data_IF_480281114477
#
_entry.id   IF_480281114477
#
_cell.length_a   1.000
_cell.length_b   1.000
_cell.length_c   1.000
_cell.angle_alpha   90.00
_cell.angle_beta   90.00
_cell.angle_gamma   90.00
#
_symmetry.space_group_name_H-M   'P 1'
#
loop_
_entity.id
_entity.type
_entity.pdbx_description
1 polymer ?
#
# COMPACT_ATOMS: atom_id res chain seq x y z
N UNK A 1 -14.09 -33.51 -18.97
CA UNK A 1 -14.14 -33.23 -18.10
C UNK A 1 -13.01 -32.31 -17.31
N UNK A 2 -11.85 -32.39 -18.03
CA UNK A 2 -10.44 -31.79 -17.73
C UNK A 2 -10.75 -30.17 -17.76
N UNK A 3 -11.17 -29.79 -18.93
CA UNK A 3 -11.00 -28.56 -19.32
C UNK A 3 -12.30 -27.22 -18.64
N UNK A 4 -12.87 -27.84 -18.04
CA UNK A 4 -13.35 -26.76 -16.66
C UNK A 4 -12.65 -26.60 -15.30
N UNK A 5 -11.67 -27.50 -15.03
CA UNK A 5 -10.88 -26.93 -13.73
C UNK A 5 -10.07 -25.85 -14.05
N UNK A 6 -9.46 -26.47 -15.59
CA UNK A 6 -8.37 -25.18 -15.56
C UNK A 6 -8.89 -23.86 -15.65
N UNK A 7 -9.91 -23.81 -16.43
CA UNK A 7 -10.44 -22.15 -16.81
C UNK A 7 -11.24 -21.62 -15.92
N UNK A 8 -11.40 -22.37 -14.27
CA UNK A 8 -12.00 -21.05 -13.44
C UNK A 8 -10.43 -21.29 -12.28
N UNK A 9 -9.38 -22.01 -13.02
CA UNK A 9 -8.37 -21.56 -11.94
C UNK A 9 -7.17 -20.27 -12.83
N UNK A 10 -7.84 -20.29 -13.80
CA UNK A 10 -7.13 -19.52 -14.76
C UNK A 10 -8.38 -17.87 -14.23
N UNK A 11 -9.17 -17.80 -14.23
CA UNK A 11 -10.11 -17.31 -14.22
C UNK A 11 -9.94 -16.48 -12.27
N UNK A 12 -9.79 -17.70 -11.23
CA UNK A 12 -8.96 -17.83 -9.97
C UNK A 12 -8.03 -16.99 -9.33
N UNK A 13 -6.83 -17.15 -10.51
CA UNK A 13 -5.49 -16.09 -10.62
C UNK A 13 -6.17 -14.95 -11.21
N UNK A 14 -6.36 -15.00 -12.01
CA UNK A 14 -6.73 -13.20 -12.54
C UNK A 14 -7.30 -12.58 -12.13
N UNK A 15 -8.40 -12.85 -11.11
CA UNK A 15 -9.42 -12.56 -10.02
C UNK A 15 -8.36 -12.20 -8.60
N UNK A 16 -7.17 -12.96 -8.66
CA UNK A 16 -6.32 -12.51 -7.70
C UNK A 16 -5.43 -11.30 -7.36
N UNK A 17 -4.87 -11.64 -9.02
CA UNK A 17 -3.97 -10.23 -9.77
C UNK A 17 -5.17 -8.88 -9.50
N UNK A 18 -4.38 -7.92 -9.27
CA UNK A 18 -5.39 -6.62 -9.45
C UNK A 18 -6.68 -6.29 -8.55
N UNK A 19 -6.54 -7.26 -7.15
CA UNK A 19 -7.14 -6.94 -6.47
C UNK A 19 -6.84 -5.25 -5.38
N UNK A 20 -5.59 -5.08 -5.66
CA UNK A 20 -5.23 -3.52 -5.53
C UNK A 20 -5.85 -2.76 -6.19
N UNK A 21 -6.57 -2.71 -7.27
CA UNK A 21 -7.06 -1.74 -8.09
C UNK A 21 -8.18 -1.82 -8.17
N UNK A 22 -8.98 -2.39 -7.09
CA UNK A 22 -10.35 -2.14 -6.09
C UNK A 22 -10.64 -1.21 -4.97
N UNK A 23 -9.30 -0.32 -4.93
CA UNK A 23 -9.07 0.19 -3.25
C UNK A 23 -8.45 1.29 -3.82
N UNK A 24 -8.73 2.80 -3.18
CA UNK A 24 -8.27 4.01 -2.70
C UNK A 24 -8.73 4.65 -3.83
N UNK A 25 -7.47 5.58 -4.73
CA UNK A 25 -7.60 6.16 -5.74
C UNK A 25 -6.87 5.57 -6.77
N UNK A 26 -7.34 5.06 -8.13
CA UNK A 26 -6.87 4.62 -9.06
C UNK A 26 -6.93 5.44 -10.52
N UNK A 27 -6.11 5.48 -11.12
CA UNK A 27 -6.33 6.51 -12.36
C UNK A 27 -6.13 5.31 -13.66
N UNK A 28 -6.84 5.60 -14.75
CA UNK A 28 -6.75 5.44 -15.97
C UNK A 28 -6.39 6.67 -16.87
N UNK A 29 -6.37 6.70 -17.88
CA UNK A 29 -5.95 7.92 -19.31
C UNK A 29 -6.47 8.15 -19.42
N UNK A 30 -8.04 8.60 -18.73
CA UNK A 30 -9.03 9.55 -18.71
C UNK A 30 -9.83 9.72 -17.50
N UNK A 31 -9.88 9.08 -16.70
CA UNK A 31 -10.43 9.15 -14.90
C UNK A 31 -9.59 8.53 -13.73
N UNK A 32 -10.48 9.52 -13.08
CA UNK A 32 -9.82 9.08 -11.60
C UNK A 32 -11.41 7.98 -10.87
N UNK A 33 -10.80 7.15 -10.29
CA UNK A 33 -12.09 6.49 -9.61
C UNK A 33 -11.14 6.67 -7.85
N UNK A 34 -12.04 6.62 -6.87
CA UNK A 34 -11.30 6.78 -5.35
C UNK A 34 -12.70 5.32 -4.92
N UNK A 35 -12.32 4.92 -4.02
CA UNK A 35 -12.99 3.91 -3.55
C UNK A 35 -12.23 3.42 -2.27
N UNK A 36 -13.49 3.75 -1.27
CA UNK A 36 -13.22 3.01 0.27
C UNK A 36 -13.82 1.97 0.66
N UNK A 37 -14.02 1.58 1.88
CA UNK A 37 -14.50 0.74 2.29
C UNK A 37 -15.27 1.62 3.90
N UNK A 38 -16.18 1.82 3.68
CA UNK A 38 -17.00 2.65 5.10
C UNK A 38 -18.06 2.09 5.43
N UNK A 39 -18.49 0.57 6.01
CA UNK A 39 -19.75 0.44 5.89
C UNK A 39 -20.83 1.10 7.23
N UNK A 40 -20.27 1.60 8.06
CA UNK A 40 -20.92 2.31 9.15
C UNK A 40 -21.27 3.61 8.97
N UNK A 41 -21.07 4.27 7.93
CA UNK A 41 -21.30 5.55 8.22
C UNK A 41 -22.36 5.49 6.76
N UNK A 42 -22.98 6.70 6.76
CA UNK A 42 -24.27 7.20 6.14
C UNK A 42 -23.75 7.77 5.09
N UNK A 43 -22.99 8.87 4.96
CA UNK A 43 -22.00 9.30 3.86
C UNK A 43 -20.48 9.62 3.99
N UNK A 44 -20.34 9.95 3.03
CA UNK A 44 -18.39 10.20 2.80
C UNK A 44 -18.41 11.35 1.31
N UNK A 45 -17.84 12.39 1.87
CA UNK A 45 -17.38 12.92 0.65
C UNK A 45 -15.95 13.19 0.94
N UNK A 46 -15.44 13.17 -0.41
CA UNK A 46 -14.05 13.71 -0.99
C UNK A 46 -13.82 14.99 -1.26
N UNK A 47 -12.62 15.46 -0.14
CA UNK A 47 -12.01 16.55 -0.52
C UNK A 47 -10.82 16.53 -1.36
N UNK A 48 -10.76 17.06 -2.18
CA UNK A 48 -9.43 17.29 -3.55
C UNK A 48 -8.81 18.30 -3.25
N UNK A 49 -7.75 18.09 -3.31
CA UNK A 49 -6.95 19.64 -3.62
C UNK A 49 -6.12 19.54 -5.01
N UNK A 50 -5.96 20.22 -5.67
CA UNK A 50 -5.33 20.42 -7.09
C UNK A 50 -3.60 21.00 -6.65
N UNK A 51 -2.89 20.39 -7.26
CA UNK A 51 -1.59 21.19 -7.28
C UNK A 51 -1.99 22.54 -8.34
N UNK A 52 -0.96 23.84 -7.86
CA UNK A 52 -1.27 25.12 -8.17
C UNK A 52 -0.25 24.78 -9.30
N UNK A 53 -0.45 25.00 -10.90
CA UNK A 53 0.39 25.15 -12.03
C UNK A 53 1.00 26.18 -12.25
N UNK A 54 1.01 27.65 -11.58
CA UNK A 54 1.26 29.02 -11.93
C UNK A 54 1.87 30.03 -10.52
N UNK A 55 2.54 30.58 -11.41
CA UNK A 55 3.47 30.99 -9.97
C UNK A 55 3.06 32.22 -9.73
N UNK A 56 1.63 31.91 -8.44
CA UNK A 56 1.20 33.32 -7.76
C UNK A 56 1.68 33.39 -6.53
N UNK A 57 1.21 34.91 -6.07
CA UNK A 57 2.10 35.28 -4.96
C UNK A 57 1.76 33.82 -3.12
N UNK A 58 2.64 34.35 -2.65
CA UNK A 58 3.05 33.58 -1.23
C UNK A 58 1.67 33.37 -0.65
N UNK A 59 0.37 33.83 -0.37
CA UNK A 59 -0.11 33.27 0.24
C UNK A 59 -1.95 32.57 -0.37
N UNK A 60 -1.93 32.81 -1.52
CA UNK A 60 -3.06 31.65 -1.61
C UNK A 60 -3.24 30.32 -1.15
N UNK A 61 -3.81 29.81 -0.21
CA UNK A 61 -4.85 28.18 -0.30
C UNK A 61 -5.56 28.66 -1.55
N UNK A 62 -5.66 27.18 -2.42
CA UNK A 62 -6.06 26.40 -3.39
C UNK A 62 -7.31 26.10 -2.20
N UNK A 63 -8.60 26.21 -2.83
CA UNK A 63 -9.79 26.09 -2.04
C UNK A 63 -9.81 24.60 -2.42
N UNK A 64 -10.37 23.40 -0.98
CA UNK A 64 -10.19 22.00 -1.20
C UNK A 64 -11.77 22.36 -2.29
N UNK A 65 -11.66 20.96 -2.74
CA UNK A 65 -12.83 20.83 -3.82
C UNK A 65 -14.03 19.60 -3.19
N UNK A 66 -15.23 19.98 -3.01
CA UNK A 66 -15.60 18.71 -1.59
C UNK A 66 -16.28 18.19 -2.73
N UNK A 67 -16.53 16.38 -3.55
CA UNK A 67 -17.52 15.41 -3.60
C UNK A 67 -18.36 14.65 -3.09
N UNK A 68 -19.34 14.77 -2.96
CA UNK A 68 -20.26 13.81 -2.28
C UNK A 68 -19.77 12.51 -2.73
N UNK A 69 -19.74 11.33 -2.34
CA UNK A 69 -19.21 10.03 -2.84
C UNK A 69 -21.01 9.00 -2.78
N UNK A 70 -21.09 7.74 -3.50
CA UNK A 70 -22.11 6.80 -3.61
C UNK A 70 -21.62 5.96 -3.05
N UNK A 71 -22.96 5.63 -2.17
CA UNK A 71 -22.93 4.22 -1.31
C UNK A 71 -23.25 3.27 -2.56
N UNK A 72 -21.91 2.68 -2.75
CA UNK A 72 -22.22 1.10 -3.73
C UNK A 72 -22.43 -0.24 -2.59
N UNK A 73 -22.03 -0.87 -3.36
CA UNK A 73 -22.28 -2.49 -2.56
C UNK A 73 -21.33 -2.87 -1.87
N UNK A 74 -21.64 -3.33 -0.88
CA UNK A 74 -20.79 -4.48 0.31
C UNK A 74 -20.10 -3.35 1.08
N UNK A 75 -20.80 -2.12 1.53
CA UNK A 75 -20.51 -1.33 2.36
C UNK A 75 -19.31 -0.19 1.58
N UNK A 76 -18.98 0.18 0.34
CA UNK A 76 -17.98 0.91 -0.11
C UNK A 76 -18.54 2.04 -0.53
N UNK A 77 -17.86 3.22 -0.54
CA UNK A 77 -18.02 4.31 -1.17
C UNK A 77 -17.28 4.70 -2.23
N UNK A 78 -17.90 5.21 -3.14
CA UNK A 78 -17.16 5.30 -4.60
C UNK A 78 -17.06 6.84 -5.56
N UNK A 79 -15.98 7.61 -6.16
CA UNK A 79 -16.53 8.32 -6.63
C UNK A 79 -15.72 8.28 -8.26
N UNK A 80 -16.36 8.35 -9.48
CA UNK A 80 -15.55 8.70 -10.69
C UNK A 80 -15.32 9.94 -10.93
N UNK A 81 -14.16 10.85 -11.30
CA UNK A 81 -14.24 11.38 -11.39
C UNK A 81 -13.42 11.60 -12.98
N UNK A 82 -13.92 12.45 -14.43
CA UNK A 82 -13.54 11.98 -15.80
C UNK A 82 -12.26 12.91 -16.07
N UNK A 83 -11.15 12.95 -15.17
CA UNK A 83 -10.18 13.28 -15.15
C UNK A 83 -8.88 12.67 -15.12
N UNK A 84 -7.06 13.04 -14.92
CA UNK A 84 -7.01 12.34 -14.68
C UNK A 84 -5.70 12.94 -13.34
N UNK A 85 -5.94 12.66 -12.02
CA UNK A 85 -5.85 13.30 -10.89
C UNK A 85 -4.44 13.53 -10.19
N UNK A 86 -3.49 12.79 -11.15
CA UNK A 86 -2.28 12.51 -10.50
C UNK A 86 -1.94 13.47 -9.52
N UNK A 87 -1.10 13.42 -8.88
CA UNK A 87 -0.34 14.76 -7.52
C UNK A 87 -1.24 15.45 -7.17
N UNK A 88 -2.38 15.38 -7.42
CA UNK A 88 -3.83 16.11 -6.59
C UNK A 88 -3.79 15.33 -5.30
N UNK A 89 -3.94 16.13 -4.03
CA UNK A 89 -4.13 15.75 -2.87
C UNK A 89 -5.79 15.38 -2.22
N UNK A 90 -5.70 14.53 -1.84
CA UNK A 90 -7.44 14.15 -1.43
C UNK A 90 -7.06 13.63 0.69
N UNK A 91 -8.98 14.08 0.78
CA UNK A 91 -8.84 13.36 1.77
C UNK A 91 -10.51 12.34 2.26
N UNK A 92 -11.18 11.71 2.71
CA UNK A 92 -12.55 11.12 2.79
C UNK A 92 -12.46 12.35 4.51
N UNK A 93 -13.53 12.62 4.21
CA UNK A 93 -14.75 13.67 4.79
C UNK A 93 -15.78 12.92 5.55
N UNK A 94 -15.99 12.92 6.74
CA UNK A 94 -17.01 12.04 7.39
C UNK A 94 -18.08 12.90 7.99
N UNK A 95 -19.35 12.55 8.41
CA UNK A 95 -20.50 13.37 8.87
C UNK A 95 -20.32 14.49 9.74
N UNK A 96 -19.49 14.20 10.81
CA UNK A 96 -19.00 14.66 11.46
C UNK A 96 -17.95 15.73 11.58
N UNK A 97 -17.51 16.18 9.91
CA UNK A 97 -16.56 16.76 9.64
C UNK A 97 -15.43 16.45 9.94
N UNK A 98 -14.69 15.43 10.56
CA UNK A 98 -13.62 14.43 10.75
C UNK A 98 -12.94 14.26 9.11
N UNK A 99 -11.77 14.80 9.30
CA UNK A 99 -11.02 14.47 7.53
C UNK A 99 -10.01 13.14 7.66
N UNK A 100 -9.66 12.18 7.29
CA UNK A 100 -9.08 11.22 7.05
C UNK A 100 -8.34 11.08 6.24
N UNK A 101 -7.02 10.63 5.70
CA UNK A 101 -6.42 10.73 4.76
C UNK A 101 -6.81 8.70 4.51
N UNK A 102 -6.65 7.60 3.09
CA UNK A 102 -7.10 7.17 2.71
C UNK A 102 -6.51 5.66 3.04
N UNK A 103 -6.62 4.64 3.81
CA UNK A 103 -6.06 3.77 4.34
C UNK A 103 -5.35 2.87 3.34
N UNK A 104 -5.92 2.98 1.94
CA UNK A 104 -5.03 2.31 0.73
C UNK A 104 -4.74 3.34 -0.14
N UNK A 105 -4.34 4.56 0.74
CA UNK A 105 -3.25 5.77 0.23
C UNK A 105 -1.94 5.10 -0.20
N UNK A 106 -1.32 5.67 -1.89
CA UNK A 106 -0.57 5.06 -2.16
C UNK A 106 0.88 5.70 -2.10
N UNK A 107 0.47 6.96 -1.25
CA UNK A 107 1.65 8.02 -0.98
C UNK A 107 1.28 9.13 -0.56
N UNK A 108 1.90 9.12 0.64
CA UNK A 108 1.39 9.97 2.24
C UNK A 108 2.45 11.33 2.08
N UNK A 109 3.10 11.86 1.17
CA UNK A 109 3.86 13.05 1.01
C UNK A 109 3.89 14.56 2.88
N UNK A 110 2.67 14.21 3.18
CA UNK A 110 2.97 14.97 4.65
C UNK A 110 2.75 13.86 5.88
N UNK A 111 2.94 12.94 6.07
CA UNK A 111 3.17 11.59 7.08
C UNK A 111 1.46 11.45 7.33
N UNK A 112 1.28 10.34 8.46
CA UNK A 112 0.34 9.61 8.09
C UNK A 112 -1.14 10.70 8.76
N UNK A 113 -0.67 11.65 8.82
CA UNK A 113 -1.86 12.50 9.08
C UNK A 113 -2.26 13.48 8.02
N UNK A 114 -1.39 13.59 6.80
CA UNK A 114 -1.35 14.41 5.72
C UNK A 114 -2.22 14.12 4.50
N UNK A 115 -3.16 14.63 3.56
CA UNK A 115 -3.59 14.46 2.60
C UNK A 115 -2.72 13.27 1.94
N UNK A 116 -3.79 12.40 1.55
CA UNK A 116 -3.44 10.73 0.45
C UNK A 116 -3.04 11.54 -1.02
N UNK A 117 -1.95 11.33 -1.78
CA UNK A 117 -1.54 11.57 -2.91
C UNK A 117 -2.18 10.57 -4.21
N UNK A 118 -2.92 11.05 -5.62
CA UNK A 118 -3.41 10.24 -6.38
C UNK A 118 -1.84 9.83 -7.11
N UNK A 119 -1.84 8.73 -7.06
CA UNK A 119 0.06 8.33 -7.88
C UNK A 119 -0.80 7.46 -8.94
N UNK A 120 -0.19 7.81 -10.45
CA UNK A 120 -0.13 6.99 -11.73
C UNK A 120 0.85 5.95 -11.61
N UNK A 121 0.98 5.15 -11.23
CA UNK A 121 1.68 3.85 -12.07
C UNK A 121 2.61 3.88 -12.74
N UNK A 122 1.73 3.97 -14.05
CA UNK A 122 1.99 3.96 -15.52
C UNK A 122 3.21 4.69 -15.99
N UNK A 123 3.16 6.04 -15.08
CA UNK A 123 4.05 6.92 -15.06
C UNK A 123 5.72 6.53 -15.25
N UNK A 124 6.37 5.64 -14.05
CA UNK A 124 7.00 5.30 -13.95
C UNK A 124 7.82 3.92 -15.38
N UNK A 125 8.43 4.11 -15.70
CA UNK A 125 8.97 2.96 -17.50
C UNK A 125 10.54 2.04 -16.74
N UNK A 126 9.81 0.93 -16.22
CA UNK A 126 10.42 -0.02 -16.12
C UNK A 126 11.31 -0.65 -17.12
N UNK A 127 12.70 -1.25 -16.40
CA UNK A 127 13.61 -1.60 -17.32
C UNK A 127 14.17 -2.76 -17.15
N UNK A 128 13.36 -3.48 -16.40
CA UNK A 128 13.19 -4.95 -16.02
C UNK A 128 12.94 -6.30 -16.51
N UNK A 129 12.62 -5.95 -17.92
CA UNK A 129 11.79 -6.91 -19.02
C UNK A 129 12.79 -8.04 -19.02
N UNK A 130 13.95 -8.43 -18.77
CA UNK A 130 15.41 -9.57 -18.45
C UNK A 130 15.02 -10.25 -17.41
N UNK A 131 14.16 -9.88 -16.89
CA UNK A 131 14.09 -10.15 -14.65
C UNK A 131 13.26 -11.41 -15.02
N UNK A 132 14.07 -12.56 -14.56
CA UNK A 132 13.46 -13.84 -14.57
C UNK A 132 13.18 -14.54 -13.09
N UNK A 133 13.91 -13.36 -12.04
CA UNK A 133 13.60 -13.88 -11.06
C UNK A 133 14.81 -14.73 -10.34
N UNK A 134 14.68 -15.08 -8.79
CA UNK A 134 16.17 -16.14 -8.24
C UNK A 134 15.17 -16.79 -7.46
N UNK A 135 15.86 -18.32 -7.89
CA UNK A 135 15.08 -19.19 -7.35
C UNK A 135 15.52 -19.71 -6.15
N UNK A 136 14.61 -19.88 -4.90
CA UNK A 136 14.11 -19.65 -3.58
C UNK A 136 15.35 -20.29 -3.18
N UNK A 137 16.30 -22.08 -3.50
CA UNK A 137 17.35 -22.12 -3.37
C UNK A 137 18.75 -21.41 -3.05
N UNK A 138 18.46 -20.76 -4.10
CA UNK A 138 19.45 -19.37 -4.12
C UNK A 138 19.81 -18.44 -3.60
N UNK A 139 18.99 -18.55 -2.94
CA UNK A 139 18.70 -17.06 -1.93
C UNK A 139 19.98 -16.80 -0.70
N UNK A 140 20.71 -16.20 -1.30
CA UNK A 140 21.90 -15.07 0.03
C UNK A 140 21.28 -13.89 0.11
N UNK A 141 20.81 -13.71 1.45
CA UNK A 141 19.67 -12.64 1.82
C UNK A 141 20.56 -11.43 2.66
N UNK A 142 20.43 -10.24 1.90
CA UNK A 142 20.79 -9.12 2.72
C UNK A 142 19.91 -8.51 3.11
N UNK A 143 19.34 -8.19 5.00
CA UNK A 143 18.65 -7.36 5.62
C UNK A 143 19.06 -6.30 5.40
N UNK A 144 17.85 -4.89 5.13
CA UNK A 144 18.70 -3.38 5.68
C UNK A 144 17.67 -2.76 5.95
N UNK A 145 18.23 -1.95 6.41
CA UNK A 145 16.95 -0.68 6.97
C UNK A 145 17.46 0.42 6.07
N UNK A 146 16.31 0.89 5.55
CA UNK A 146 16.49 2.17 4.10
C UNK A 146 17.08 3.26 5.24
N UNK A 147 16.47 3.89 6.25
CA UNK A 147 16.70 4.88 6.85
C UNK A 147 17.91 5.05 7.49
N UNK A 148 18.70 3.82 7.43
CA UNK A 148 20.12 3.51 8.19
C UNK A 148 21.06 2.56 7.14
N UNK A 149 21.07 1.97 6.40
CA UNK A 149 21.99 1.43 4.98
C UNK A 149 23.04 2.79 4.45
N UNK A 150 22.32 4.00 4.27
CA UNK A 150 23.24 5.41 3.59
C UNK A 150 22.93 6.32 4.65
N UNK A 151 24.42 7.41 4.80
CA UNK A 151 24.05 8.83 5.70
C UNK A 151 22.58 8.95 4.87
N UNK A 152 22.43 9.49 3.72
CA UNK A 152 21.35 10.04 2.89
C UNK A 152 19.77 9.29 3.64
N UNK A 153 19.88 8.03 3.80
CA UNK A 153 18.92 7.37 4.15
C UNK A 153 17.49 7.10 3.36
N UNK A 154 18.07 7.23 1.80
CA UNK A 154 16.87 7.36 0.72
C UNK A 154 17.16 5.74 0.02
N UNK A 155 15.79 6.22 -0.63
CA UNK A 155 15.81 4.90 -1.78
C UNK A 155 17.20 5.45 -3.16
N UNK A 156 16.83 6.53 -3.60
CA UNK A 156 18.54 6.80 -4.09
C UNK A 156 19.83 6.69 -3.92
N UNK A 157 19.74 6.83 -2.53
CA UNK A 157 21.45 6.73 -2.09
C UNK A 157 21.21 5.09 -1.80
N UNK A 158 20.24 4.36 -1.48
CA UNK A 158 20.32 2.87 -1.36
C UNK A 158 20.95 2.27 -2.81
N UNK A 159 20.56 2.81 -4.03
CA UNK A 159 20.35 2.73 -5.44
C UNK A 159 22.48 2.25 -5.62
N UNK A 160 23.15 3.40 -5.13
CA UNK A 160 24.34 3.58 -5.28
C UNK A 160 25.30 2.52 -4.70
N UNK A 161 24.78 1.62 -3.54
CA UNK A 161 24.98 0.55 -3.03
C UNK A 161 24.95 -1.02 -4.05
N UNK A 162 24.05 -0.61 -4.46
CA UNK A 162 23.26 -2.08 -5.10
C UNK A 162 24.37 -3.10 -5.58
N UNK A 163 24.95 -2.33 -6.35
CA UNK A 163 26.34 -3.22 -7.07
C UNK A 163 27.78 -3.91 -6.40
N UNK A 164 27.78 -3.21 -4.88
CA UNK A 164 28.64 -3.40 -3.83
C UNK A 164 27.97 -5.12 -3.03
N UNK A 165 26.54 -4.64 -2.89
CA UNK A 165 26.06 -6.19 -2.74
C UNK A 165 25.92 -7.09 -3.34
N UNK A 166 26.13 -6.81 -4.61
CA UNK A 166 26.47 -7.90 -5.73
C UNK A 166 27.76 -8.30 -6.11
N UNK A 167 28.50 -7.35 -5.80
CA UNK A 167 29.98 -8.25 -5.61
C UNK A 167 30.54 -8.89 -4.73
N UNK A 168 29.56 -8.26 -3.09
CA UNK A 168 29.82 -9.41 -2.47
C UNK A 168 29.16 -10.58 -2.49
N UNK A 169 28.08 -10.75 -3.52
CA UNK A 169 27.68 -12.31 -3.73
C UNK A 169 26.29 -12.56 -2.98
N UNK A 170 25.81 -11.36 -2.47
CA UNK A 170 24.58 -11.80 -1.90
C UNK A 170 23.68 -11.81 -3.53
N UNK A 171 22.45 -12.55 -3.19
CA UNK A 171 21.37 -12.44 -4.39
C UNK A 171 20.43 -12.08 -4.39
N UNK A 172 19.77 -11.60 -2.90
CA UNK A 172 18.40 -10.74 -2.75
C UNK A 172 18.71 -9.78 -1.62
N UNK A 173 17.54 -8.51 -1.63
CA UNK A 173 18.47 -7.74 -0.65
C UNK A 173 16.75 -7.63 0.14
N UNK A 174 16.81 -7.78 1.58
CA UNK A 174 15.87 -7.99 2.14
C UNK A 174 15.37 -6.33 2.61
N UNK A 175 14.38 -5.89 2.25
CA UNK A 175 14.16 -4.48 2.71
C UNK A 175 12.92 -4.89 4.42
N UNK A 176 13.15 -4.05 5.25
CA UNK A 176 12.74 -3.67 6.82
C UNK A 176 11.35 -2.72 5.95
N UNK A 177 10.20 -3.01 6.77
CA UNK A 177 9.03 -2.59 6.10
C UNK A 177 8.91 -0.96 5.78
N UNK A 178 8.22 -0.99 4.95
CA UNK A 178 7.82 0.10 4.08
C UNK A 178 6.88 0.97 4.36
N UNK A 179 5.69 0.55 4.85
CA UNK A 179 4.57 0.99 4.93
C UNK A 179 4.81 2.55 6.01
N UNK A 180 4.02 3.20 5.04
CA UNK A 180 4.27 4.80 6.11
C UNK A 180 3.46 4.68 7.31
N UNK A 181 4.55 5.19 8.54
CA UNK A 181 4.55 5.43 9.73
C UNK A 181 5.04 6.37 10.34
N UNK A 182 4.15 7.11 11.27
CA UNK A 182 4.42 8.31 12.28
C UNK A 182 6.74 8.52 12.51
N UNK A 183 6.56 9.46 12.07
CA UNK A 183 7.68 10.27 12.45
C UNK A 183 8.82 10.18 11.39
N UNK A 184 9.92 10.73 11.69
CA UNK A 184 11.20 11.01 10.57
C UNK A 184 12.10 9.38 11.01
N UNK A 185 12.03 8.67 11.52
CA UNK A 185 12.79 7.34 12.55
C UNK A 185 11.97 6.39 12.87
N UNK A 186 12.07 5.41 12.17
CA UNK A 186 11.49 4.25 12.39
C UNK A 186 11.74 2.82 11.67
N UNK A 187 11.72 1.82 12.61
CA UNK A 187 12.32 0.68 11.84
C UNK A 187 11.29 0.00 10.95
N UNK A 188 9.92 0.39 10.40
CA UNK A 188 8.98 0.24 10.28
C UNK A 188 7.73 -0.84 10.36
N UNK A 189 7.91 -1.13 11.88
CA UNK A 189 6.77 -2.33 12.06
C UNK A 189 6.09 -1.27 12.72
N UNK A 190 5.51 0.17 13.20
CA UNK A 190 4.64 0.58 13.34
C UNK A 190 3.40 1.41 12.37
N UNK A 191 4.06 0.55 11.32
CA UNK A 191 3.07 1.18 10.27
C UNK A 191 1.71 1.38 10.09
N UNK A 192 0.94 2.39 9.51
CA UNK A 192 -0.81 2.28 9.49
C UNK A 192 -1.17 2.36 7.91
N UNK A 193 -0.62 3.00 7.18
CA UNK A 193 -0.65 3.28 6.17
C UNK A 193 0.16 2.16 4.53
N UNK A 194 -0.53 0.65 4.72
CA UNK A 194 0.36 -0.16 4.01
C UNK A 194 0.48 -0.02 2.84
N UNK A 195 -0.32 0.56 2.28
CA UNK A 195 -0.19 1.09 1.02
C UNK A 195 0.64 1.68 0.27
N UNK A 196 1.26 2.52 1.41
CA UNK A 196 2.30 4.21 0.55
C UNK A 196 3.78 3.41 1.58
N UNK A 197 4.48 3.30 0.34
CA UNK A 197 5.92 3.72 0.94
C UNK A 197 6.14 4.81 1.98
N UNK A 198 6.97 4.88 2.87
CA UNK A 198 7.43 5.59 3.57
C UNK A 198 7.93 7.30 3.28
N UNK A 199 7.34 8.08 3.33
CA UNK A 199 7.55 9.20 2.28
C UNK A 199 8.99 9.68 2.77
N UNK A 200 9.54 9.39 3.96
CA UNK A 200 10.97 10.31 4.04
C UNK A 200 12.42 9.53 3.36
N UNK A 201 11.99 8.10 2.72
CA UNK A 201 13.10 7.35 2.01
C UNK A 201 12.70 8.10 0.46
N UNK A 202 11.51 8.94 0.26
CA UNK A 202 11.33 9.25 -1.41
C UNK A 202 10.02 8.86 -1.81
N UNK A 203 9.92 9.39 -3.12
CA UNK A 203 8.90 8.89 -3.91
C UNK A 203 8.05 7.37 -4.19
N UNK A 204 7.15 6.97 -4.19
CA UNK A 204 6.99 5.81 -4.88
C UNK A 204 7.60 5.81 -6.72
N UNK A 205 7.94 6.53 -6.96
CA UNK A 205 8.88 6.05 -8.22
C UNK A 205 10.08 6.06 -8.12
N UNK A 206 10.67 6.41 -6.68
CA UNK A 206 11.92 6.05 -6.18
C UNK A 206 12.01 4.71 -6.13
N UNK A 207 11.08 4.33 -5.21
CA UNK A 207 11.86 3.19 -4.50
C UNK A 207 11.15 2.16 -5.79
N UNK A 208 10.29 2.48 -7.21
CA UNK A 208 10.41 1.84 -8.30
C UNK A 208 11.81 1.96 -8.79
N UNK A 209 12.12 2.91 -8.63
CA UNK A 209 13.87 3.16 -8.81
C UNK A 209 14.65 1.77 -8.68
N UNK A 210 14.65 1.74 -7.34
CA UNK A 210 15.47 1.11 -6.44
C UNK A 210 14.91 -0.33 -7.12
N UNK A 211 14.16 -1.22 -6.91
CA UNK A 211 13.81 -2.18 -7.34
C UNK A 211 14.18 -2.60 -9.16
N UNK A 212 13.92 -1.89 -9.73
CA UNK A 212 14.49 -1.68 -11.03
C UNK A 212 16.14 -1.84 -11.38
N UNK A 213 16.18 -1.38 -10.65
CA UNK A 213 18.06 -0.70 -10.40
C UNK A 213 18.79 -2.59 -9.53
N UNK A 214 17.73 -3.19 -8.86
CA UNK A 214 17.96 -4.32 -8.09
C UNK A 214 18.01 -5.49 -9.15
N UNK A 215 16.74 -5.38 -10.08
CA UNK A 215 16.51 -6.55 -10.74
C UNK A 215 17.57 -6.42 -11.79
N UNK A 216 18.14 -5.17 -12.17
CA UNK A 216 19.12 -5.06 -13.78
C UNK A 216 20.40 -5.43 -13.08
N UNK A 217 20.56 -5.62 -12.11
CA UNK A 217 21.85 -6.77 -10.84
C UNK A 217 21.60 -7.61 -11.30
N UNK A 218 20.44 -8.45 -11.04
CA UNK A 218 20.73 -9.50 -10.69
C UNK A 218 20.36 -9.92 -9.41
N UNK A 219 19.51 -8.72 -8.63
CA UNK A 219 18.86 -8.93 -7.22
C UNK A 219 17.99 -8.83 -7.20
N UNK A 220 17.19 -10.23 -6.27
CA UNK A 220 15.74 -10.26 -5.87
C UNK A 220 15.38 -9.07 -4.82
N UNK A 221 14.29 -8.68 -4.94
CA UNK A 221 13.74 -8.29 -3.35
C UNK A 221 12.51 -8.66 -3.03
N UNK A 222 12.85 -8.37 -1.69
CA UNK A 222 12.11 -9.17 -0.34
C UNK A 222 11.27 -7.59 0.31
N UNK A 223 10.39 -7.70 0.29
CA UNK A 223 10.16 -6.78 1.38
C UNK A 223 9.48 -7.38 2.66
N UNK A 224 9.80 -6.94 4.29
CA UNK A 224 9.12 -7.45 5.01
C UNK A 224 7.97 -6.71 5.30
N UNK A 225 6.65 -7.17 5.76
CA UNK A 225 5.23 -6.93 6.10
C UNK A 225 4.61 -7.63 6.99
N UNK A 226 4.06 -6.53 7.61
CA UNK A 226 3.39 -6.40 9.18
C UNK A 226 2.20 -6.79 8.50
N UNK A 227 1.51 -8.02 9.18
CA UNK A 227 -0.01 -7.82 8.88
C UNK A 227 -0.45 -8.29 10.53
N UNK A 228 0.33 -8.93 11.27
CA UNK A 228 -0.58 -8.82 12.35
C UNK A 228 -1.11 -8.06 13.65
N UNK A 229 -0.57 -6.77 12.80
CA UNK A 229 -0.97 -5.06 13.97
C UNK A 229 -1.15 -3.92 13.49
N UNK A 230 -1.77 -3.14 13.33
CA UNK A 230 -1.97 -1.54 13.05
C UNK A 230 -0.74 -0.73 13.79
N UNK A 231 0.10 -0.26 13.61
CA UNK A 231 0.51 0.80 14.65
C UNK A 231 0.01 1.99 15.09
N UNK A 232 0.35 2.61 16.28
CA UNK A 232 -0.18 2.98 17.15
C UNK A 232 -0.84 4.73 17.01
N UNK A 233 0.23 5.12 16.13
CA UNK A 233 -0.19 7.00 15.16
C UNK A 233 -0.38 7.12 13.99
N UNK A 234 -2.03 7.39 13.90
CA UNK A 234 -2.10 7.44 12.63
C UNK A 234 -2.98 6.57 12.07
N UNK A 235 -3.24 5.39 12.86
CA UNK A 235 -4.25 4.79 12.95
C UNK A 235 -5.62 5.00 12.74
N UNK A 236 -6.02 4.95 11.25
CA UNK A 236 -7.80 5.11 11.14
C UNK A 236 -8.66 4.30 10.80
N UNK A 237 -7.92 2.76 11.19
CA UNK A 237 -8.89 1.45 10.80
C UNK A 237 -10.08 1.35 11.14
N UNK A 238 -10.68 1.76 12.73
CA UNK A 238 -11.51 2.16 13.31
C UNK A 238 -12.01 3.17 13.03
N UNK A 239 -11.86 4.55 12.69
CA UNK A 239 -12.85 5.81 11.84
C UNK A 239 -13.68 5.28 10.86
N UNK A 240 -12.83 3.78 9.57
CA UNK A 240 -13.58 4.05 8.35
C UNK A 240 -14.61 2.50 8.52
N UNK A 241 -14.72 2.12 9.98
CA UNK A 241 -15.99 0.61 10.37
C UNK A 241 -15.16 -0.26 11.38
N UNK A 242 -15.75 -1.47 10.89
CA UNK A 242 -14.79 -3.07 11.96
C UNK A 242 -13.92 -3.62 11.91
N UNK A 243 -13.11 -2.57 11.39
CA UNK A 243 -11.65 -3.15 10.81
C UNK A 243 -10.92 -3.87 11.48
N UNK A 244 -10.75 -3.16 12.87
CA UNK A 244 -10.08 -3.82 14.02
C UNK A 244 -10.83 -4.62 14.99
N UNK A 245 -9.93 -5.82 15.44
CA UNK A 245 -10.38 -6.97 16.20
C UNK A 245 -11.19 -6.84 17.73
N UNK A 246 -12.22 -6.73 17.99
CA UNK A 246 -12.68 -6.75 19.39
C UNK A 246 -12.29 -7.61 20.02
N UNK A 247 -11.94 -9.09 19.76
CA UNK A 247 -11.33 -10.44 20.34
C UNK A 247 -9.89 -10.60 20.37
N UNK A 248 -9.52 -9.98 19.45
CA UNK A 248 -7.78 -10.33 19.78
C UNK A 248 -7.16 -8.66 19.38
N UNK A 249 -5.73 -8.67 20.34
CA UNK A 249 -4.83 -7.79 20.39
C UNK A 249 -3.58 -8.08 20.46
N UNK A 250 -2.53 -7.24 20.15
CA UNK A 250 -1.28 -7.88 19.99
C UNK A 250 -0.16 -7.15 21.11
N UNK A 251 0.39 -7.34 21.40
CA UNK A 251 1.69 -6.77 22.17
C UNK A 251 2.18 -5.35 21.73
N UNK A 252 1.94 -4.87 20.56
CA UNK A 252 2.47 -4.03 19.56
C UNK A 252 1.28 -2.69 19.33
N UNK A 253 0.09 -3.42 18.94
CA UNK A 253 -1.18 -2.32 18.57
C UNK A 253 -2.40 -3.16 18.35
N UNK A 254 -3.26 -2.10 17.31
CA UNK A 254 -4.64 -3.12 17.34
C UNK A 254 -4.54 -4.37 16.23
N UNK A 255 -5.02 -5.16 16.66
CA UNK A 255 -5.35 -6.50 15.61
C UNK A 255 -6.03 -6.01 14.78
N UNK A 256 -6.09 -6.80 13.16
CA UNK A 256 -6.54 -6.37 12.20
C UNK A 256 -8.00 -7.54 12.48
N UNK A 257 -9.40 -7.27 11.84
CA UNK A 257 -10.45 -7.71 11.84
C UNK A 257 -10.58 -9.12 11.24
N UNK A 258 -9.63 -9.75 11.08
CA UNK A 258 -9.70 -11.21 9.98
C UNK A 258 -11.18 -12.06 10.54
N UNK A 259 -11.73 -11.74 11.60
CA UNK A 259 -12.42 -13.54 12.60
C UNK A 259 -13.67 -12.75 12.66
N UNK A 260 -14.27 -11.51 12.45
CA UNK A 260 -15.25 -10.92 12.43
C UNK A 260 -16.60 -11.94 12.41
N UNK A 261 -17.19 -11.91 13.50
CA UNK A 261 -18.56 -12.38 13.44
C UNK A 261 -19.65 -12.22 12.80
N UNK A 262 -19.58 -11.29 11.80
CA UNK A 262 -20.16 -11.14 10.53
C UNK A 262 -18.97 -11.19 9.15
N UNK A 263 -19.29 -12.59 8.60
CA UNK A 263 -18.71 -12.71 7.38
C UNK A 263 -18.22 -11.68 6.17
N UNK A 264 -19.19 -10.91 5.98
CA UNK A 264 -18.80 -9.88 4.95
C UNK A 264 -17.26 -9.00 5.75
N UNK A 265 -17.81 -8.36 6.46
CA UNK A 265 -16.42 -7.54 7.34
C UNK A 265 -15.57 -8.83 7.24
N UNK A 266 -15.39 -9.87 7.84
CA UNK A 266 -13.99 -10.34 8.05
C UNK A 266 -13.37 -10.62 6.58
N UNK A 267 -14.21 -10.88 5.53
CA UNK A 267 -14.01 -11.16 3.76
C UNK A 267 -13.22 -9.38 3.28
N UNK A 268 -14.18 -8.22 3.80
CA UNK A 268 -13.67 -7.07 3.74
C UNK A 268 -12.30 -6.62 4.18
N UNK A 269 -11.72 -7.45 5.54
CA UNK A 269 -10.54 -7.19 6.19
C UNK A 269 -9.30 -7.81 5.54
N UNK A 270 -9.76 -8.86 5.25
CA UNK A 270 -8.73 -10.27 4.17
C UNK A 270 -8.71 -9.58 3.24
N UNK A 271 -9.47 -8.85 2.34
CA UNK A 271 -9.68 -8.36 0.89
C UNK A 271 -8.65 -7.18 0.54
N UNK A 272 -8.38 -6.54 1.94
CA UNK A 272 -7.74 -5.15 1.80
C UNK A 272 -6.23 -5.72 1.88
N UNK A 273 -5.78 -6.62 2.73
CA UNK A 273 -4.47 -7.27 2.97
C UNK A 273 -4.28 -7.94 1.84
N UNK A 274 -4.87 -9.04 1.40
CA UNK A 274 -4.43 -9.49 -0.19
C UNK A 274 -4.52 -8.34 -0.88
N UNK A 275 -5.61 -7.35 -1.17
CA UNK A 275 -4.71 -6.26 -2.11
C UNK A 275 -3.80 -5.83 -1.79
N UNK A 276 -3.04 -5.60 -0.76
CA UNK A 276 -1.92 -5.01 -0.39
C UNK A 276 -0.88 -5.67 -1.19
N UNK A 277 -0.67 -7.30 -0.70
CA UNK A 277 0.43 -7.92 -0.95
C UNK A 277 0.79 -7.87 -2.71
N UNK A 278 -1.28 -7.89 -3.52
CA UNK A 278 -1.07 -7.72 -5.16
C UNK A 278 -0.38 -6.57 -5.46
N UNK A 279 -0.57 -5.35 -4.75
CA UNK A 279 -0.33 -4.05 -4.83
C UNK A 279 1.65 -4.30 -4.86
N UNK A 280 2.11 -4.41 -3.85
CA UNK A 280 3.27 -4.81 -3.78
C UNK A 280 4.20 -5.41 -4.90
N UNK A 281 3.38 -6.89 -5.48
CA UNK A 281 3.70 -7.94 -6.65
C UNK A 281 3.63 -6.26 -8.16
N UNK A 282 1.93 -5.96 -8.46
CA UNK A 282 1.97 -5.62 -9.56
C UNK A 282 2.54 -4.33 -9.68
N UNK A 283 2.89 -3.18 -8.84
CA UNK A 283 3.25 -2.06 -9.11
C UNK A 283 4.83 -1.87 -8.73
N UNK A 284 4.67 -2.53 -7.71
CA UNK A 284 6.69 -2.45 -7.60
C UNK A 284 7.41 -3.64 -7.91
N UNK A 285 6.47 -4.53 -8.34
CA UNK A 285 7.94 -5.73 -9.23
C UNK A 285 8.36 -6.69 -7.78
N UNK A 286 7.65 -6.58 -6.66
CA UNK A 286 8.81 -7.08 -5.50
C UNK A 286 8.33 -8.66 -5.51
N UNK A 287 9.46 -9.52 -5.55
CA UNK A 287 9.93 -10.84 -5.45
C UNK A 287 9.33 -11.90 -4.81
N UNK A 288 9.30 -11.56 -3.27
CA UNK A 288 9.10 -12.43 -2.20
C UNK A 288 8.83 -11.16 -0.86
N UNK A 289 7.93 -11.99 0.05
CA UNK A 289 7.81 -11.61 1.30
C UNK A 289 7.90 -11.99 2.48
N UNK A 290 8.65 -11.79 3.46
CA UNK A 290 9.17 -11.71 4.77
C UNK A 290 7.63 -11.46 5.58
N UNK A 291 7.18 -12.30 6.13
CA UNK A 291 5.85 -12.09 6.86
C UNK A 291 5.64 -12.09 8.48
N UNK A 292 5.75 -10.53 8.89
CA UNK A 292 6.27 -10.65 10.47
C UNK A 292 5.12 -11.11 11.17
N UNK A 293 5.63 -11.59 11.84
CA UNK A 293 4.85 -12.23 12.99
C UNK A 293 3.98 -13.01 13.09
N UNK A 294 3.68 -14.33 12.03
CA UNK A 294 2.87 -14.64 11.35
C UNK A 294 1.85 -15.38 12.00
N UNK A 295 2.76 -16.06 13.48
CA UNK A 295 1.99 -16.59 14.63
C UNK A 295 1.08 -15.53 15.39
N UNK A 296 1.45 -14.57 15.70
CA UNK A 296 0.27 -13.59 16.21
C UNK A 296 -0.70 -13.03 15.05
N UNK A 297 -0.60 -12.96 13.45
CA UNK A 297 -2.34 -13.71 13.03
C UNK A 297 -3.25 -14.08 13.65
N UNK A 298 -3.94 -14.11 13.99
CA UNK A 298 -5.06 -14.93 14.58
C UNK A 298 -6.61 -15.18 13.83
N UNK A 299 -6.81 -15.90 12.78
CA UNK A 299 -7.57 -16.14 12.00
C UNK A 299 -8.55 -17.69 12.34
N UNK A 300 -8.79 -17.66 13.55
CA UNK A 300 -9.99 -18.82 14.13
C UNK A 300 -10.97 -19.55 12.59
N UNK A 301 -10.54 -18.79 11.57
CA UNK A 301 -11.92 -19.12 10.45
C UNK A 301 -11.45 -19.67 9.34
N UNK A 302 -11.36 -20.21 8.32
CA UNK A 302 -11.15 -20.29 6.78
C UNK A 302 -11.59 -19.79 6.28
N UNK A 303 -10.94 -19.14 4.88
CA UNK A 303 -9.84 -19.43 4.90
C UNK A 303 -8.86 -18.51 5.15
N UNK A 304 -8.17 -18.72 5.71
CA UNK A 304 -6.89 -18.02 6.36
C UNK A 304 -6.50 -17.02 5.53
N UNK A 305 -5.38 -15.81 5.63
CA UNK A 305 -5.04 -15.14 4.62
C UNK A 305 -3.30 -15.82 4.05
N UNK A 306 -3.52 -17.19 3.59
CA UNK A 306 -2.71 -17.12 3.04
C UNK A 306 -1.88 -16.44 1.97
N UNK A 307 -1.05 -15.82 2.09
CA UNK A 307 -0.03 -15.27 0.84
C UNK A 307 1.09 -15.93 0.11
#
# INVERSE_FOLDING_TARGET
MQNLHQSKTQQSTVKAAQRHTQLGAIVTSTQTRFRVWAPDHSQLTLELVRPQYAPLAVDQMVAPELYPMSLAADGYYELELPEQLTGCTYRFVFPDGRKRPDLSSRFQPAGVHGPSQVVDPSRYSWRDQKWQGVAKSDLIIYELHLGAFTEAGTYQAACERLSQLKELGVTAIELMPLAEAAGDWNWGYDGVQFFAPQHTYGTPDDFRHLVDTAHQLGLAVILDVVYNHVGPEGNYFRDFGPNISEKHSTAWGDAPNYDSHDAATSAAVRGYFLANVSYWIDEFHLDFFLVDLIHCMAPERSPHIAI
#
